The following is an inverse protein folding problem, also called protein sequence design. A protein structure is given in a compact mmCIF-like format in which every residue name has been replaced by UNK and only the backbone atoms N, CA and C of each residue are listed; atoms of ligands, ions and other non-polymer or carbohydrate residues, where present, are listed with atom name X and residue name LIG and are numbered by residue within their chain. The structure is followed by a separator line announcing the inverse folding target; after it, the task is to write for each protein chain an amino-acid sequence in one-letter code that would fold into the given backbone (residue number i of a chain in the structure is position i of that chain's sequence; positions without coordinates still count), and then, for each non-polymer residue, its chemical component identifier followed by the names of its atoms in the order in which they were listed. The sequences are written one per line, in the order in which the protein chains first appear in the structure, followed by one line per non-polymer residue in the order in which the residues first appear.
data_IF_830358297704
#
_entry.id   IF_830358297704
#
_cell.length_a   1.000
_cell.length_b   1.000
_cell.length_c   1.000
_cell.angle_alpha   90.00
_cell.angle_beta   90.00
_cell.angle_gamma   90.00
#
_symmetry.space_group_name_H-M   'P 1'
#
loop_
_entity.id
_entity.type
_entity.pdbx_description
1 polymer ?
#
# COMPACT_ATOMS: atom_id res chain seq x y z
N UNK A 1 -3.83 1.25 -16.98
CA UNK A 1 -3.93 1.52 -15.06
C UNK A 1 -3.06 2.38 -14.69
N UNK A 2 -3.71 2.48 -13.46
CA UNK A 2 -3.11 3.78 -12.30
C UNK A 2 -3.30 3.19 -11.02
N UNK A 3 -2.04 3.73 -10.20
CA UNK A 3 -2.18 3.36 -8.96
C UNK A 3 -1.65 4.47 -8.10
N UNK A 4 -2.56 4.74 -7.19
CA UNK A 4 -2.06 5.78 -6.27
C UNK A 4 -2.02 5.28 -4.57
N UNK A 5 -0.81 5.98 -4.36
CA UNK A 5 -0.28 5.44 -2.69
C UNK A 5 0.22 7.17 -1.88
N UNK A 6 -1.14 7.12 -0.91
CA UNK A 6 -0.93 8.18 -0.07
C UNK A 6 -0.86 7.79 1.29
N UNK A 7 -1.50 8.56 1.80
CA UNK A 7 -1.39 7.50 3.42
C UNK A 7 -2.87 6.42 3.37
N UNK A 8 -3.61 6.56 2.54
CA UNK A 8 -4.41 5.58 1.55
C UNK A 8 -4.23 5.29 0.06
N UNK A 9 -4.52 4.34 -0.52
CA UNK A 9 -4.47 3.80 -1.53
C UNK A 9 -5.82 3.29 -2.42
N UNK A 10 -5.19 3.41 -3.91
CA UNK A 10 -6.31 2.82 -4.84
C UNK A 10 -5.76 2.17 -5.92
N UNK A 11 -6.40 1.01 -6.78
CA UNK A 11 -5.62 0.77 -7.61
C UNK A 11 -7.14 1.09 -8.91
N UNK A 12 -6.78 1.26 -9.91
CA UNK A 12 -7.75 1.65 -11.04
C UNK A 12 -7.48 1.39 -12.23
N UNK A 13 -8.12 0.87 -13.42
CA UNK A 13 -7.69 0.75 -14.77
C UNK A 13 -9.13 0.96 -15.37
N UNK A 14 -9.16 1.34 -16.82
CA UNK A 14 -10.41 1.57 -17.19
C UNK A 14 -10.47 0.42 -18.30
N UNK A 15 -11.69 0.45 -18.87
CA UNK A 15 -12.20 -0.83 -19.80
C UNK A 15 -13.19 -0.17 -20.33
N UNK A 16 -13.73 -0.95 -21.72
CA UNK A 16 -14.71 -0.90 -22.10
C UNK A 16 -16.26 -1.18 -22.62
N UNK A 17 -16.51 -1.78 -21.40
CA UNK A 17 -17.32 -2.30 -21.34
C UNK A 17 -17.50 -2.32 -19.60
N UNK A 18 -18.71 -2.76 -18.71
CA UNK A 18 -19.02 -2.59 -17.19
C UNK A 18 -18.63 -3.65 -17.08
N UNK A 19 -17.91 -3.30 -15.77
CA UNK A 19 -17.67 -5.22 -15.50
C UNK A 19 -17.59 -4.76 -13.60
N UNK A 20 -18.47 -5.67 -12.77
CA UNK A 20 -18.72 -5.97 -11.58
C UNK A 20 -17.92 -7.09 -11.33
N UNK A 21 -17.13 -7.39 -9.93
CA UNK A 21 -17.43 -8.23 -8.84
C UNK A 21 -18.01 -8.46 -8.57
N UNK A 22 -18.55 -10.19 -8.84
CA UNK A 22 -20.16 -10.90 -7.87
C UNK A 22 -20.03 -10.51 -6.76
N UNK A 23 -18.70 -10.55 -6.11
CA UNK A 23 -18.35 -10.40 -4.26
C UNK A 23 -18.34 -8.94 -4.12
N UNK A 24 -18.88 -8.07 -5.01
CA UNK A 24 -18.73 -6.23 -4.47
C UNK A 24 -16.99 -6.03 -3.81
N UNK A 25 -16.16 -6.61 -4.22
CA UNK A 25 -14.57 -6.24 -4.13
C UNK A 25 -13.95 -4.72 -4.40
N UNK A 26 -14.86 -4.74 -5.56
CA UNK A 26 -14.34 -3.71 -6.46
C UNK A 26 -15.73 -2.42 -7.17
N UNK A 27 -15.15 -1.54 -7.37
CA UNK A 27 -16.59 -0.33 -7.73
C UNK A 27 -16.26 -0.09 -9.55
N UNK A 28 -17.42 0.20 -9.94
CA UNK A 28 -17.47 0.06 -11.55
C UNK A 28 -17.69 1.34 -11.72
N UNK A 29 -17.65 2.69 -12.17
CA UNK A 29 -17.89 4.05 -12.27
C UNK A 29 -18.04 4.16 -13.97
N UNK A 30 -19.13 4.36 -14.42
CA UNK A 30 -19.37 5.02 -15.60
C UNK A 30 -18.23 6.53 -15.54
N UNK A 31 -17.24 6.16 -17.23
CA UNK A 31 -16.55 7.37 -17.02
C UNK A 31 -16.79 7.82 -18.46
N UNK A 32 -16.80 7.85 -19.52
CA UNK A 32 -17.61 8.13 -20.31
C UNK A 32 -18.85 7.17 -21.39
N UNK A 33 -19.48 7.56 -22.38
CA UNK A 33 -20.65 6.84 -22.75
C UNK A 33 -20.34 5.14 -22.90
N UNK A 34 -18.64 4.96 -23.25
CA UNK A 34 -17.88 4.06 -23.79
C UNK A 34 -17.01 2.92 -22.96
N UNK A 35 -16.73 3.68 -21.10
CA UNK A 35 -16.17 3.46 -21.06
C UNK A 35 -16.14 3.89 -19.50
N UNK A 36 -15.66 2.74 -18.89
CA UNK A 36 -15.83 2.58 -17.05
C UNK A 36 -14.25 2.44 -16.25
N UNK A 37 -14.35 3.25 -15.23
CA UNK A 37 -13.22 2.88 -14.19
C UNK A 37 -13.46 1.65 -13.44
N UNK A 38 -13.06 0.80 -12.86
CA UNK A 38 -13.27 -0.30 -12.32
C UNK A 38 -11.97 -0.48 -11.47
N UNK A 39 -11.93 -0.50 -10.38
CA UNK A 39 -11.02 -0.45 -9.06
C UNK A 39 -11.32 -0.85 -7.54
N UNK A 40 -10.17 -0.84 -6.70
CA UNK A 40 -10.48 -1.34 -5.11
C UNK A 40 -9.90 -0.18 -4.71
N UNK A 41 -10.24 0.39 -3.62
CA UNK A 41 -9.14 1.14 -2.51
C UNK A 41 -8.52 0.35 -1.48
N UNK A 42 -7.76 0.96 -0.99
CA UNK A 42 -7.34 0.63 0.09
C UNK A 42 -6.91 1.93 1.20
N UNK A 43 -7.59 1.71 2.51
CA UNK A 43 -7.13 2.12 3.98
C UNK A 43 -5.64 2.17 4.15
N UNK A 44 -5.00 0.84 3.83
CA UNK A 44 -3.92 1.14 3.76
C UNK A 44 -2.16 1.27 3.13
N UNK A 45 -2.33 2.53 2.93
CA UNK A 45 -1.54 3.13 2.26
C UNK A 45 0.06 3.12 2.79
N UNK A 46 0.56 4.27 2.70
CA UNK A 46 1.60 4.82 3.35
C UNK A 46 1.46 4.86 5.30
N UNK A 47 0.12 4.77 5.66
CA UNK A 47 -0.10 4.77 6.99
C UNK A 47 0.77 3.71 7.22
N UNK A 48 0.54 2.53 6.90
CA UNK A 48 1.15 1.33 7.32
C UNK A 48 2.38 1.54 7.55
N UNK A 49 3.16 1.88 6.28
CA UNK A 49 4.81 2.11 6.63
C UNK A 49 5.17 3.16 8.05
N UNK A 50 3.95 4.11 8.72
CA UNK A 50 4.40 5.04 8.95
C UNK A 50 4.12 4.27 10.40
N UNK A 51 3.19 3.23 11.03
CA UNK A 51 2.40 2.48 12.16
C UNK A 51 3.78 1.45 12.02
N UNK A 52 4.09 0.38 10.64
CA UNK A 52 5.58 -0.17 11.39
C UNK A 52 6.81 0.58 11.88
N UNK A 53 7.06 1.72 11.06
CA UNK A 53 8.08 2.44 12.22
C UNK A 53 7.96 2.73 13.64
N UNK A 54 6.37 3.32 13.68
CA UNK A 54 6.15 3.83 15.29
C UNK A 54 6.28 2.12 16.33
N UNK A 55 5.53 1.27 15.85
CA UNK A 55 5.15 0.29 16.45
C UNK A 55 6.52 -0.69 16.80
N UNK A 56 7.48 -0.73 15.81
CA UNK A 56 8.43 -1.87 15.50
C UNK A 56 10.20 -1.57 15.55
N UNK A 57 10.20 -0.06 15.06
CA UNK A 57 11.04 0.55 14.35
C UNK A 57 12.22 1.06 15.19
N UNK A 58 11.83 0.90 16.45
CA UNK A 58 12.55 2.36 17.38
C UNK A 58 13.60 2.42 17.41
N UNK A 59 14.45 0.70 17.23
CA UNK A 59 15.66 0.92 16.89
C UNK A 59 16.34 1.62 15.77
N UNK A 60 15.72 1.25 14.35
CA UNK A 60 16.30 1.57 13.39
C UNK A 60 16.05 3.46 13.61
N UNK A 61 14.81 3.86 14.02
CA UNK A 61 14.53 5.18 14.36
C UNK A 61 15.94 5.82 14.54
N UNK A 62 16.18 5.20 15.91
CA UNK A 62 17.65 5.78 16.56
C UNK A 62 18.66 5.37 16.00
N UNK A 63 19.24 4.78 15.44
CA UNK A 63 20.39 4.11 14.27
C UNK A 63 20.40 5.55 13.31
N UNK A 64 19.07 5.40 12.16
CA UNK A 64 19.00 6.39 11.27
C UNK A 64 19.42 7.49 11.98
N UNK A 65 18.87 8.35 13.13
CA UNK A 65 19.42 9.97 14.01
C UNK A 65 20.84 9.58 14.02
N UNK A 66 21.33 8.32 14.10
CA UNK A 66 23.29 8.29 14.41
C UNK A 66 23.52 8.96 12.95
N UNK A 67 23.14 8.52 12.36
CA UNK A 67 23.99 8.44 10.72
C UNK A 67 23.56 9.57 10.30
N UNK A 68 22.46 10.09 10.79
CA UNK A 68 21.93 11.62 10.38
C UNK A 68 21.19 11.42 8.78
N UNK A 69 20.66 10.26 8.46
CA UNK A 69 19.70 9.85 7.73
C UNK A 69 18.31 9.26 7.76
N UNK A 70 17.11 9.95 7.18
CA UNK A 70 15.55 9.35 7.09
C UNK A 70 15.52 8.02 7.73
N UNK A 71 14.74 7.84 8.91
CA UNK A 71 14.81 6.40 9.04
C UNK A 71 13.96 5.37 7.85
N UNK A 72 12.66 5.93 7.25
CA UNK A 72 12.32 5.30 6.42
C UNK A 72 13.56 4.62 4.89
N UNK A 73 14.07 5.52 4.51
CA UNK A 73 15.20 5.25 3.70
C UNK A 73 16.43 3.89 4.64
N UNK A 74 16.28 3.91 5.91
CA UNK A 74 17.41 2.95 6.29
C UNK A 74 16.31 1.83 6.27
N UNK A 75 14.54 1.91 6.72
CA UNK A 75 14.33 0.99 6.81
C UNK A 75 13.96 -0.21 5.33
N UNK A 76 14.11 0.80 4.46
CA UNK A 76 13.91 0.15 2.88
C UNK A 76 14.77 -0.60 2.23
N UNK A 77 16.21 0.45 2.96
CA UNK A 77 17.45 -0.57 2.33
C UNK A 77 18.15 -1.98 3.30
N UNK A 78 17.37 -1.72 4.29
CA UNK A 78 17.15 -3.25 5.44
C UNK A 78 16.78 -4.25 4.69
N UNK A 79 15.44 -3.81 4.10
CA UNK A 79 14.31 -4.48 3.44
C UNK A 79 14.66 -4.86 1.89
N UNK A 80 15.66 -4.41 1.30
CA UNK A 80 16.18 -4.57 0.23
C UNK A 80 17.45 -5.42 0.13
N UNK A 81 17.77 -6.10 1.71
CA UNK A 81 18.80 -6.67 1.67
C UNK A 81 17.77 -7.95 2.08
N UNK A 82 16.96 -8.13 2.55
CA UNK A 82 16.09 -9.36 3.21
C UNK A 82 15.37 -10.19 1.88
N UNK A 83 15.53 -9.60 0.42
CA UNK A 83 13.77 -9.73 -0.05
C UNK A 83 13.93 -11.37 -0.57
N UNK A 84 14.93 -12.29 -0.15
CA UNK A 84 14.52 -14.05 -0.77
C UNK A 84 13.70 -14.53 -0.22
N UNK A 85 13.89 -14.22 1.03
CA UNK A 85 13.28 -15.26 2.13
C UNK A 85 11.13 -15.18 2.84
N UNK A 86 11.16 -13.98 2.36
CA UNK A 86 9.81 -13.67 2.91
C UNK A 86 8.40 -13.49 1.93
N UNK A 87 8.50 -14.11 0.93
CA UNK A 87 7.19 -14.00 -0.09
C UNK A 87 5.93 -14.79 0.33
N UNK A 88 5.91 -15.33 1.63
CA UNK A 88 4.58 -16.07 1.75
C UNK A 88 4.36 -14.99 3.44
N UNK A 89 5.05 -13.80 4.15
CA UNK A 89 4.78 -13.40 5.07
C UNK A 89 3.38 -12.44 4.96
N UNK A 90 2.64 -12.33 4.99
CA UNK A 90 1.84 -11.69 5.10
C UNK A 90 0.82 -11.37 5.99
N UNK A 91 1.47 -10.34 6.73
CA UNK A 91 1.25 -9.03 7.58
C UNK A 91 -0.71 -8.64 7.66
N UNK A 92 -1.94 -8.89 7.76
CA UNK A 92 -3.30 -8.79 7.92
C UNK A 92 -3.02 -7.48 9.28
N UNK A 93 -3.10 -6.12 8.47
CA UNK A 93 -3.43 -4.96 9.38
C UNK A 93 -4.93 -5.06 9.34
N UNK A 94 -5.20 -5.61 10.36
CA UNK A 94 -7.24 -5.56 10.57
C UNK A 94 -6.90 -4.23 11.51
N UNK A 95 -7.28 -3.29 11.14
CA UNK A 95 -7.52 -2.23 12.16
C UNK A 95 -9.04 -2.00 12.31
N UNK A 96 -9.37 -2.96 13.06
CA UNK A 96 -10.92 -2.65 14.06
C UNK A 96 -10.62 -1.77 15.39
N UNK A 97 -10.79 -0.62 14.89
CA UNK A 97 -11.76 -0.01 16.14
C UNK A 97 -13.03 0.56 16.21
#
# INVERSE_FOLDING_TARGET
MAVTIGTSGAVRTVVDKPITDEQSRTFCYALTDKHWVVGGPTNNGGIMLRWLKDEFGSSEVEVAKRLGVDPYDLMIDIAKKSSSRLRGAAVSAIFNR
#
